data_IF_814351087920
#
_entry.id   IF_814351087920
#
_cell.length_a   1.000
_cell.length_b   1.000
_cell.length_c   1.000
_cell.angle_alpha   90.00
_cell.angle_beta   90.00
_cell.angle_gamma   90.00
#
_symmetry.space_group_name_H-M   'P 1'
#
loop_
_entity.id
_entity.type
_entity.pdbx_description
1 polymer ?
#
# COMPACT_ATOMS: atom_id res chain seq x y z
N UNK A 1 -10.32 -3.15 -0.49
CA UNK A 1 -9.62 -2.54 0.74
C UNK A 1 -10.19 -2.27 1.63
N UNK A 2 -11.48 -1.60 1.51
CA UNK A 2 -12.16 -1.25 3.15
C UNK A 2 -12.89 -2.38 3.43
N UNK A 3 -13.51 -3.50 2.18
CA UNK A 3 -13.65 -4.88 2.86
C UNK A 3 -12.87 -5.67 3.64
N UNK A 4 -11.51 -5.47 3.26
CA UNK A 4 -10.45 -6.14 3.53
C UNK A 4 -10.29 -5.99 4.91
N UNK A 5 -10.50 -4.58 4.90
CA UNK A 5 -9.88 -4.07 6.60
C UNK A 5 -11.02 -4.12 7.48
N UNK A 6 -12.54 -4.24 6.81
CA UNK A 6 -13.43 -4.55 7.88
C UNK A 6 -13.47 -6.40 8.38
N UNK A 7 -13.37 -6.96 7.62
CA UNK A 7 -12.96 -8.27 7.29
C UNK A 7 -12.24 -8.71 8.99
N UNK A 8 -10.60 -8.22 8.42
CA UNK A 8 -9.52 -8.63 9.26
C UNK A 8 -9.32 -7.30 10.60
N UNK A 9 -9.84 -6.24 10.37
CA UNK A 9 -9.30 -5.13 11.18
C UNK A 9 -9.29 -5.71 12.37
N UNK A 10 -10.56 -6.52 13.38
CA UNK A 10 -10.50 -6.67 14.30
C UNK A 10 -9.80 -7.42 15.36
N UNK A 11 -9.13 -8.16 14.22
CA UNK A 11 -8.09 -9.38 14.72
C UNK A 11 -6.85 -9.01 14.11
N UNK A 12 -6.07 -7.41 14.32
CA UNK A 12 -5.02 -7.14 14.12
C UNK A 12 -4.51 -6.95 13.04
N UNK A 13 -5.11 -7.05 11.79
CA UNK A 13 -4.93 -6.62 10.41
C UNK A 13 -5.38 -4.74 10.69
N UNK A 14 -4.61 -4.28 9.63
CA UNK A 14 -4.46 -2.76 9.55
C UNK A 14 -3.93 -2.58 7.67
N UNK A 15 -4.91 -2.09 7.30
CA UNK A 15 -4.59 -1.17 5.86
C UNK A 15 -3.89 0.38 6.39
N UNK A 16 -2.79 0.52 5.57
CA UNK A 16 -2.53 1.95 5.41
C UNK A 16 -1.51 2.23 3.87
N UNK A 17 -2.56 3.53 3.57
CA UNK A 17 -2.52 3.58 2.26
C UNK A 17 -1.57 5.10 1.96
N UNK A 18 -0.86 5.02 1.00
CA UNK A 18 0.23 5.98 1.17
C UNK A 18 0.11 6.79 -0.52
N UNK A 19 -0.81 7.93 -0.76
CA UNK A 19 -0.69 8.62 -1.44
C UNK A 19 0.58 8.66 -2.20
N UNK A 20 0.42 8.69 -3.68
CA UNK A 20 1.97 8.64 -3.99
C UNK A 20 1.47 9.26 -5.86
N UNK A 21 2.33 10.57 -6.33
CA UNK A 21 2.53 10.78 -7.72
C UNK A 21 3.52 10.79 -8.25
N UNK A 22 3.99 9.74 -7.98
CA UNK A 22 4.85 9.14 -9.34
C UNK A 22 4.67 8.64 -10.08
N UNK A 23 3.30 8.39 -10.45
CA UNK A 23 3.16 7.57 -11.72
C UNK A 23 1.81 7.70 -12.15
N UNK A 24 2.21 8.59 -13.47
CA UNK A 24 1.32 9.16 -14.62
C UNK A 24 0.78 10.41 -13.97
N UNK A 25 1.38 11.54 -12.81
CA UNK A 25 0.29 12.34 -11.97
C UNK A 25 -1.18 11.91 -11.74
N UNK A 26 -1.38 10.67 -11.09
CA UNK A 26 -2.64 10.40 -10.91
C UNK A 26 -3.16 10.55 -9.46
N UNK A 27 -2.01 11.27 -8.92
CA UNK A 27 -2.98 12.04 -7.20
C UNK A 27 -2.33 13.11 -7.07
N UNK A 28 -3.42 14.08 -7.91
CA UNK A 28 -3.11 15.19 -7.74
C UNK A 28 -3.19 16.46 -7.09
N UNK A 29 -3.73 16.23 -6.01
CA UNK A 29 -4.49 16.46 -5.04
C UNK A 29 -2.89 16.98 -4.01
N UNK A 30 -3.00 18.06 -3.98
CA UNK A 30 -1.97 19.34 -3.33
C UNK A 30 -1.81 18.25 -1.59
N UNK A 31 -3.04 18.41 -1.02
CA UNK A 31 -3.31 18.11 0.73
C UNK A 31 -4.02 16.89 0.65
N UNK A 32 -4.16 16.35 2.04
CA UNK A 32 -4.97 15.22 2.56
C UNK A 32 -6.84 15.68 2.56
N UNK A 33 -6.88 17.17 2.28
CA UNK A 33 -8.13 17.15 2.25
C UNK A 33 -8.55 17.03 0.81
N UNK A 34 -7.77 17.38 0.06
CA UNK A 34 -8.30 17.36 -1.89
C UNK A 34 -7.96 15.80 -1.82
N UNK A 35 -7.43 14.95 -1.33
CA UNK A 35 -7.28 13.49 -1.49
C UNK A 35 -8.47 12.88 -1.53
N UNK A 36 -8.59 13.13 0.09
CA UNK A 36 -10.19 12.77 0.82
C UNK A 36 -11.31 13.31 0.05
N UNK A 37 -11.67 14.49 -0.71
CA UNK A 37 -12.99 15.25 -1.48
C UNK A 37 -12.75 14.33 -2.73
N UNK A 38 -11.40 14.00 -3.19
CA UNK A 38 -11.75 13.13 -4.55
C UNK A 38 -11.87 11.95 -4.66
N UNK A 39 -11.82 11.24 -3.01
CA UNK A 39 -12.08 9.81 -2.98
C UNK A 39 -13.59 10.03 -2.73
N UNK A 40 -13.83 11.14 -1.90
CA UNK A 40 -15.46 11.09 -1.61
C UNK A 40 -16.29 11.60 -2.65
N UNK A 41 -16.00 12.33 -3.51
CA UNK A 41 -17.07 12.99 -4.10
C UNK A 41 -16.78 12.84 -5.69
N UNK A 42 -15.12 12.67 -6.31
CA UNK A 42 -15.16 12.36 -7.87
C UNK A 42 -14.93 10.81 -7.91
N UNK A 43 -14.01 10.04 -7.61
CA UNK A 43 -14.06 8.40 -7.49
C UNK A 43 -13.19 7.76 -6.46
N UNK A 44 -13.30 6.81 -5.81
CA UNK A 44 -14.76 6.46 -6.24
C UNK A 44 -16.24 7.16 -5.86
N UNK A 45 -15.85 8.52 -5.54
CA UNK A 45 -17.27 8.67 -5.58
C UNK A 45 -18.16 8.14 -4.60
N UNK A 46 -19.96 9.07 -4.43
CA UNK A 46 -20.98 8.36 -4.13
C UNK A 46 -20.91 8.56 -2.13
N UNK A 47 -19.82 9.90 -1.75
CA UNK A 47 -19.74 9.97 -0.16
C UNK A 47 -19.13 7.99 -0.29
N UNK A 48 -18.00 7.61 -0.64
CA UNK A 48 -17.14 7.29 -0.28
C UNK A 48 -16.16 7.61 0.67
N UNK A 49 -15.60 6.99 1.93
CA UNK A 49 -14.66 6.98 2.96
C UNK A 49 -13.57 5.85 3.13
N UNK A 50 -12.42 5.94 2.69
CA UNK A 50 -11.54 4.76 3.44
C UNK A 50 -11.51 4.21 4.76
N UNK A 51 -11.97 3.15 5.15
CA UNK A 51 -12.32 2.41 6.75
C UNK A 51 -10.85 2.39 6.78
N UNK A 52 -9.77 3.09 6.97
CA UNK A 52 -8.35 2.84 6.80
C UNK A 52 -7.42 4.10 6.85
N UNK A 53 -5.96 3.93 7.48
CA UNK A 53 -5.69 5.19 7.83
C UNK A 53 -4.57 5.53 6.50
N UNK A 54 -5.05 6.81 5.85
CA UNK A 54 -4.28 7.17 4.82
C UNK A 54 -3.32 8.32 5.64
N UNK A 55 -1.66 8.42 4.97
CA UNK A 55 -0.83 8.82 5.40
C UNK A 55 -0.72 10.27 4.63
N UNK A 56 0.26 11.23 4.73
CA UNK A 56 0.58 12.40 3.52
C UNK A 56 1.00 11.68 2.36
N UNK A 57 1.26 12.31 0.99
CA UNK A 57 1.69 12.28 0.10
C UNK A 57 3.51 12.19 -0.03
N UNK A 58 3.99 10.71 -0.62
CA UNK A 58 5.36 10.79 -0.12
C UNK A 58 5.65 10.34 -1.87
N UNK A 59 6.97 10.14 -1.84
CA UNK A 59 7.73 9.21 -3.11
C UNK A 59 7.74 8.19 -2.64
N UNK A 60 7.47 7.11 -3.52
CA UNK A 60 7.96 5.79 -3.50
C UNK A 60 9.28 5.38 -3.72
N UNK A 61 9.74 6.00 -4.83
CA UNK A 61 10.45 5.31 -6.00
C UNK A 61 11.71 6.83 -6.26
N UNK A 62 12.98 6.51 -6.44
CA UNK A 62 13.74 7.77 -6.67
C UNK A 62 14.98 8.61 -5.96
N UNK A 63 15.14 9.39 -6.45
CA UNK A 63 16.03 9.80 -5.21
C UNK A 63 15.54 10.16 -3.89
N UNK A 64 14.07 10.94 -3.77
CA UNK A 64 13.87 11.12 -2.66
C UNK A 64 12.64 10.23 -1.98
N UNK A 65 12.84 8.77 -2.40
CA UNK A 65 12.15 7.72 -1.65
C UNK A 65 12.04 7.76 -0.70
N UNK A 66 10.55 7.70 -0.01
CA UNK A 66 10.41 7.48 1.66
C UNK A 66 11.02 6.01 2.10
N UNK A 67 12.12 6.08 3.71
CA UNK A 67 12.84 4.97 3.91
C UNK A 67 11.86 3.56 4.28
N UNK A 68 10.55 4.07 4.32
CA UNK A 68 9.39 2.93 4.58
C UNK A 68 9.83 1.87 2.94
N UNK A 69 8.93 2.61 1.92
CA UNK A 69 9.40 2.21 0.61
C UNK A 69 10.65 1.43 0.50
N UNK A 70 11.84 2.19 0.66
CA UNK A 70 13.27 1.34 0.71
C UNK A 70 13.09 0.49 1.22
N UNK A 71 12.93 0.10 2.78
CA UNK A 71 12.92 -1.44 3.37
C UNK A 71 11.88 -2.18 2.44
N UNK A 72 10.37 -1.80 2.39
CA UNK A 72 9.38 -2.95 2.10
C UNK A 72 10.59 -3.34 0.18
N UNK A 73 10.60 -2.31 -0.55
CA UNK A 73 11.54 -2.72 -1.72
C UNK A 73 12.59 -3.96 -1.68
N UNK A 74 13.52 -3.26 -0.84
CA UNK A 74 14.41 -4.64 -0.30
C UNK A 74 14.74 -5.54 0.31
N UNK A 75 13.00 -5.96 0.43
CA UNK A 75 12.40 -7.34 1.31
C UNK A 75 11.58 -8.21 0.93
N UNK A 76 11.80 -8.13 -0.94
CA UNK A 76 10.44 -8.42 -1.63
C UNK A 76 11.69 -8.41 -3.23
N UNK A 77 11.27 -9.37 -3.67
CA UNK A 77 11.31 -9.58 -5.34
C UNK A 77 10.63 -8.20 -6.15
N UNK A 78 10.97 -7.93 -6.73
CA UNK A 78 10.23 -6.93 -7.63
C UNK A 78 8.95 -7.50 -8.63
N UNK A 79 7.93 -6.88 -8.60
CA UNK A 79 6.52 -7.46 -9.47
C UNK A 79 6.82 -7.66 -10.67
N UNK A 80 7.70 -6.20 -11.38
CA UNK A 80 8.27 -5.90 -12.67
C UNK A 80 9.50 -5.83 -12.69
N UNK A 81 10.47 -6.24 -13.64
CA UNK A 81 11.52 -5.39 -14.27
C UNK A 81 11.98 -4.59 -15.57
N UNK A 82 10.44 -4.63 -15.69
CA UNK A 82 10.12 -3.69 -17.29
C UNK A 82 8.85 -2.12 -16.63
N UNK A 83 9.56 -1.31 -16.73
CA UNK A 83 8.43 -0.01 -16.80
C UNK A 83 8.53 0.94 -17.78
N UNK A 84 7.21 1.31 -18.16
CA UNK A 84 7.15 2.63 -19.38
C UNK A 84 7.53 3.72 -18.64
N UNK A 85 8.76 4.30 -18.87
CA UNK A 85 9.38 5.35 -18.58
C UNK A 85 8.60 6.49 -19.10
N UNK A 86 8.43 6.65 -19.99
CA UNK A 86 7.71 8.16 -19.48
C UNK A 86 6.36 8.47 -19.40
N UNK A 87 5.60 7.62 -18.81
CA UNK A 87 4.69 7.50 -17.27
C UNK A 87 5.44 7.82 -16.21
N UNK A 88 6.46 7.80 -15.74
CA UNK A 88 7.36 7.94 -14.63
C UNK A 88 7.85 8.84 -14.07
N UNK A 89 7.76 9.55 -12.97
CA UNK A 89 7.60 11.17 -12.64
C UNK A 89 8.33 11.18 -11.54
N UNK A 90 9.92 10.23 -11.86
CA UNK A 90 11.08 10.42 -10.46
C UNK A 90 12.14 9.84 -11.35
N UNK A 91 12.84 10.00 -10.72
CA UNK A 91 14.73 9.97 -10.87
C UNK A 91 15.54 9.09 -9.82
N UNK A 92 16.28 8.57 -9.66
CA UNK A 92 16.85 7.59 -11.05
C UNK A 92 15.22 6.46 -10.86
N UNK A 93 15.39 5.70 -11.81
CA UNK A 93 14.82 4.30 -12.39
C UNK A 93 15.55 3.04 -11.75
N UNK A 94 15.34 2.13 -11.07
CA UNK A 94 16.01 1.07 -10.65
C UNK A 94 14.92 -0.43 -10.41
N UNK A 95 16.00 -1.60 -10.76
CA UNK A 95 14.71 -2.47 -11.47
C UNK A 95 13.68 -3.16 -10.20
N UNK A 96 14.02 -2.68 -8.50
CA UNK A 96 13.42 -2.94 -7.37
C UNK A 96 12.25 -1.70 -7.16
N UNK A 97 12.11 -1.11 -8.46
CA UNK A 97 10.98 0.13 -8.21
C UNK A 97 9.79 -0.75 -7.68
N UNK A 98 8.77 0.77 -7.64
CA UNK A 98 7.36 -0.18 -7.38
C UNK A 98 7.42 0.54 -8.69
N UNK A 99 6.62 -0.68 -9.72
CA UNK A 99 5.66 -0.65 -10.81
C UNK A 99 5.25 0.64 -11.39
N UNK A 100 4.02 0.64 -10.25
CA UNK A 100 2.57 1.20 -10.67
C UNK A 100 1.66 1.37 -9.22
N UNK A 101 0.78 2.58 -9.77
CA UNK A 101 -0.36 2.63 -8.68
C UNK A 101 -1.07 0.98 -7.95
N UNK A 102 -1.28 1.05 -7.04
CA UNK A 102 -1.94 -0.07 -6.19
C UNK A 102 -0.68 -1.27 -6.18
N UNK A 103 0.40 -1.21 -6.36
CA UNK A 103 1.23 -2.16 -5.47
C UNK A 103 1.20 -2.17 -4.36
N UNK A 104 1.20 -3.72 -3.63
CA UNK A 104 1.25 -3.60 -2.47
C UNK A 104 2.10 -4.59 -1.58
N UNK A 105 1.97 -4.10 -0.06
CA UNK A 105 3.10 -4.98 0.65
C UNK A 105 2.32 -5.87 1.63
N UNK A 106 2.56 -6.91 1.87
CA UNK A 106 2.07 -7.56 3.16
C UNK A 106 3.76 -7.63 3.52
N UNK A 107 2.95 -6.97 5.45
CA UNK A 107 3.83 -7.44 6.58
C UNK A 107 3.51 -7.78 7.82
N UNK A 108 4.32 -8.70 8.18
CA UNK A 108 3.82 -9.55 9.01
C UNK A 108 4.01 -8.75 10.34
N UNK A 109 3.43 -9.69 11.67
CA UNK A 109 3.34 -8.99 12.84
C UNK A 109 4.60 -8.57 13.45
N UNK A 110 5.48 -9.38 13.09
CA UNK A 110 6.90 -8.86 13.11
C UNK A 110 7.60 -7.67 12.65
N UNK A 111 7.05 -7.00 11.84
CA UNK A 111 7.35 -6.09 10.76
C UNK A 111 8.38 -6.37 9.88
N UNK A 112 8.62 -8.06 9.32
CA UNK A 112 9.00 -8.48 8.31
C UNK A 112 8.06 -8.52 6.72
N UNK A 113 8.76 -8.09 5.50
CA UNK A 113 8.16 -7.95 4.24
C UNK A 113 7.34 -9.95 4.46
N UNK A 114 6.88 -10.18 4.01
CA UNK A 114 5.85 -11.35 3.76
C UNK A 114 5.56 -11.78 2.27
N UNK A 115 4.90 -10.61 1.58
CA UNK A 115 4.56 -11.21 0.12
C UNK A 115 4.28 -9.44 -0.56
N UNK A 116 4.97 -8.60 -2.12
CA UNK A 116 4.72 -8.12 -2.51
C UNK A 116 3.91 -8.51 -3.74
N UNK A 117 2.71 -7.71 -4.35
CA UNK A 117 1.74 -8.11 -4.87
C UNK A 117 1.29 -7.04 -6.21
N UNK A 118 1.60 -7.32 -7.25
CA UNK A 118 1.85 -6.70 -8.62
C UNK A 118 0.72 -5.53 -8.31
N UNK A 119 0.61 -4.35 -9.12
CA UNK A 119 -0.75 -3.51 -9.25
C UNK A 119 -1.97 -4.10 -9.90
N UNK A 120 -3.61 -3.98 -9.86
CA UNK A 120 -4.11 -4.91 -10.06
C UNK A 120 -4.79 -5.88 -9.41
N UNK A 121 -3.81 -6.31 -8.66
CA UNK A 121 -4.40 -7.71 -7.98
C UNK A 121 -5.31 -7.69 -7.27
N UNK A 122 -6.77 -8.25 -7.08
CA UNK A 122 -7.62 -8.33 -6.49
C UNK A 122 -7.07 -8.01 -4.79
N UNK A 123 -7.16 -7.36 -4.25
CA UNK A 123 -6.95 -7.31 -2.72
C UNK A 123 -7.21 -8.56 -1.91
N UNK A 124 -8.01 -9.25 -2.22
CA UNK A 124 -8.84 -10.33 -1.59
C UNK A 124 -8.02 -11.76 -1.66
N UNK A 125 -6.87 -11.82 -2.90
CA UNK A 125 -6.39 -12.62 -3.20
C UNK A 125 -5.25 -12.97 -1.99
N UNK A 126 -5.00 -11.97 -1.29
CA UNK A 126 -3.76 -11.61 0.13
C UNK A 126 -4.64 -12.67 1.64
N UNK A 127 -6.21 -13.02 1.11
CA UNK A 127 -6.61 -13.26 2.50
C UNK A 127 -6.18 -14.45 3.11
N UNK A 128 -5.72 -15.55 2.54
CA UNK A 128 -4.99 -16.83 3.18
C UNK A 128 -3.57 -16.38 3.46
N UNK A 129 -2.97 -15.57 3.09
CA UNK A 129 -1.80 -14.66 3.50
C UNK A 129 -1.77 -14.03 4.78
N UNK A 130 -2.99 -13.54 4.89
CA UNK A 130 -3.28 -12.21 6.08
C UNK A 130 -3.49 -13.43 6.98
N UNK A 131 -4.40 -14.36 7.16
CA UNK A 131 -4.91 -15.50 7.60
C UNK A 131 -3.82 -16.12 8.47
N UNK A 132 -3.10 -16.71 8.09
CA UNK A 132 -1.70 -16.87 7.78
C UNK A 132 -0.75 -16.39 8.88
N UNK A 133 -0.89 -14.83 8.90
CA UNK A 133 -0.22 -13.99 9.38
C UNK A 133 -1.01 -13.77 11.08
N UNK A 134 -2.07 -13.74 10.47
CA UNK A 134 -3.24 -13.36 12.09
C UNK A 134 -2.72 -14.39 13.18
N UNK A 135 -2.64 -15.81 12.82
CA UNK A 135 -2.34 -17.41 12.98
C UNK A 135 -1.17 -17.27 13.96
N UNK A 136 0.01 -16.69 13.12
CA UNK A 136 1.36 -16.55 13.86
C UNK A 136 1.33 -16.02 14.57
N UNK A 137 1.07 -14.36 14.12
CA UNK A 137 0.89 -13.42 15.64
C UNK A 137 -0.04 -13.88 16.33
N UNK A 138 -1.33 -14.47 16.72
CA UNK A 138 -1.80 -14.96 18.37
C UNK A 138 -0.94 -16.33 18.27
N UNK A 139 -0.20 -17.16 17.60
CA UNK A 139 0.64 -18.16 18.26
C UNK A 139 1.65 -17.21 19.18
N UNK A 140 1.98 -16.19 18.77
CA UNK A 140 3.54 -15.30 19.11
C UNK A 140 2.82 -14.48 20.56
N UNK A 141 1.54 -14.57 20.69
CA UNK A 141 1.02 -13.99 21.98
C UNK A 141 0.64 -12.36 21.71
N UNK A 142 0.58 -11.97 20.50
CA UNK A 142 0.73 -11.06 20.06
C UNK A 142 -0.70 -10.23 19.72
N UNK A 143 -1.18 -9.24 20.35
CA UNK A 143 -2.46 -9.10 21.17
C UNK A 143 -3.01 -7.78 19.46
N UNK A 144 -4.18 -8.01 19.30
CA UNK A 144 -4.15 -6.41 18.04
C UNK A 144 -4.47 -5.49 18.63
N UNK A 145 -3.84 -4.69 18.05
CA UNK A 145 -3.76 -3.08 18.13
C UNK A 145 -5.29 -2.53 17.98
N UNK A 146 -5.90 -2.56 18.96
CA UNK A 146 -7.18 -1.34 18.96
C UNK A 146 -6.74 -0.30 19.02
N UNK A 147 -7.26 0.09 17.42
CA UNK A 147 -6.74 2.24 17.34
C UNK A 147 -8.41 2.59 17.77
#
# INVERSE_FOLDING_TARGET
MNALNSQYGSQGFVVLGFPCNNFNKQEPGANGTEILNGVKYVRPGGGFVPNFQLFEKIDVNGASEHKLFTYLKSNCPPTTTTFNTPLLFYAPIRSSDVAWNWESFLVGYDGRVVKRTPPATDPFALAADIESELARARAAGVSPIIG
#
